data_IF_663797984367
#
_entry.id   IF_663797984367
#
_cell.length_a   1.000
_cell.length_b   1.000
_cell.length_c   1.000
_cell.angle_alpha   90.00
_cell.angle_beta   90.00
_cell.angle_gamma   90.00
#
_symmetry.space_group_name_H-M   'P 1'
#
loop_
_entity.id
_entity.type
_entity.pdbx_description
1 polymer ?
#
# COMPACT_ATOMS: atom_id res chain seq x y z
N UNK A 1 -1.56 30.67 7.18
CA UNK A 1 -0.75 29.33 6.31
C UNK A 1 -1.09 29.52 5.11
N UNK A 2 -0.19 28.92 4.05
CA UNK A 2 -0.23 29.75 3.07
C UNK A 2 -1.15 28.34 2.60
N UNK A 3 -2.21 28.60 1.36
CA UNK A 3 -3.04 27.85 0.91
C UNK A 3 -2.88 26.34 0.67
N UNK A 4 -1.75 26.52 -0.28
CA UNK A 4 -1.72 25.17 -0.66
C UNK A 4 -0.99 23.89 0.49
N UNK A 5 -0.27 24.49 1.68
CA UNK A 5 -0.84 23.61 3.01
C UNK A 5 -2.07 22.93 3.29
N UNK A 6 -3.01 24.12 2.88
CA UNK A 6 -4.52 23.85 3.51
C UNK A 6 -5.04 22.54 2.40
N UNK A 7 -4.74 22.97 1.34
CA UNK A 7 -5.55 22.05 0.13
C UNK A 7 -4.85 20.58 0.80
N UNK A 8 -3.74 21.06 0.52
CA UNK A 8 -2.37 19.28 1.19
C UNK A 8 -3.09 18.54 2.36
N UNK A 9 -3.29 19.37 3.27
CA UNK A 9 -4.25 18.74 4.69
C UNK A 9 -5.32 18.05 4.49
N UNK A 10 -6.47 18.96 3.59
CA UNK A 10 -7.70 18.30 3.11
C UNK A 10 -7.60 17.39 2.53
N UNK A 11 -6.79 17.16 1.17
CA UNK A 11 -6.53 15.96 0.72
C UNK A 11 -5.69 14.19 1.66
N UNK A 12 -5.56 15.03 2.37
CA UNK A 12 -4.41 13.63 3.59
C UNK A 12 -5.80 13.70 4.36
N UNK A 13 -6.71 14.52 4.54
CA UNK A 13 -7.57 14.27 5.91
C UNK A 13 -8.80 13.20 5.28
N UNK A 14 -9.83 13.58 4.09
CA UNK A 14 -10.02 12.81 3.08
C UNK A 14 -9.99 11.65 2.38
N UNK A 15 -8.50 11.33 2.41
CA UNK A 15 -8.09 10.00 1.92
C UNK A 15 -7.40 8.91 2.40
N UNK A 16 -7.88 9.83 3.91
CA UNK A 16 -7.01 8.45 5.26
C UNK A 16 -7.40 7.31 5.17
N UNK A 17 -8.75 7.11 5.51
CA UNK A 17 -9.65 6.06 5.75
C UNK A 17 -8.92 4.95 4.97
N UNK A 18 -9.07 5.62 3.16
CA UNK A 18 -8.71 4.58 2.53
C UNK A 18 -7.64 4.30 1.90
N UNK A 19 -6.88 5.27 2.55
CA UNK A 19 -5.41 4.70 2.48
C UNK A 19 -5.01 3.58 3.19
N UNK A 20 -5.01 3.76 4.65
CA UNK A 20 -5.30 2.76 5.66
C UNK A 20 -6.08 1.51 5.50
N UNK A 21 -7.15 1.32 4.88
CA UNK A 21 -7.76 0.49 4.62
C UNK A 21 -7.28 -0.57 3.36
N UNK A 22 -6.20 0.25 2.58
CA UNK A 22 -5.56 -0.18 1.42
C UNK A 22 -4.51 -1.32 1.72
N UNK A 23 -4.28 -1.79 2.32
CA UNK A 23 -3.70 -2.38 3.42
C UNK A 23 -4.20 -3.76 3.87
N UNK A 24 -5.39 -3.81 3.33
CA UNK A 24 -6.07 -4.69 4.17
C UNK A 24 -7.38 -5.10 3.05
N UNK A 25 -6.94 -4.86 1.81
CA UNK A 25 -7.70 -4.82 0.52
C UNK A 25 -9.17 -4.49 0.79
N UNK A 26 -9.77 -3.88 1.54
CA UNK A 26 -10.65 -3.39 1.83
C UNK A 26 -10.92 -1.69 1.21
N UNK A 27 -9.83 -0.98 1.72
CA UNK A 27 -9.46 0.00 0.73
C UNK A 27 -8.92 0.44 -0.48
N UNK A 28 -8.97 -1.10 -1.30
CA UNK A 28 -8.26 -0.93 -2.94
C UNK A 28 -9.43 -1.09 -3.58
N UNK A 29 -11.00 -2.00 -3.12
CA UNK A 29 -12.05 -1.93 -3.57
C UNK A 29 -12.59 -0.85 -3.56
N UNK A 30 -12.46 -0.31 -2.26
CA UNK A 30 -13.05 1.19 -2.12
C UNK A 30 -12.84 2.46 -3.08
N UNK A 31 -11.36 2.12 -2.66
CA UNK A 31 -10.38 2.98 -3.99
C UNK A 31 -11.35 3.34 -5.33
N UNK A 32 -11.34 1.68 -5.89
CA UNK A 32 -11.87 1.68 -7.30
C UNK A 32 -13.37 1.78 -7.00
N UNK A 33 -14.11 1.46 -6.53
CA UNK A 33 -15.42 1.91 -5.95
C UNK A 33 -16.09 3.32 -6.30
N UNK A 34 -15.35 4.64 -5.80
CA UNK A 34 -15.44 5.71 -5.28
C UNK A 34 -14.82 6.55 -6.34
N UNK A 35 -15.10 7.57 -6.85
CA UNK A 35 -14.61 8.44 -8.15
C UNK A 35 -13.70 9.48 -7.23
N UNK A 36 -14.10 10.28 -5.84
CA UNK A 36 -13.56 10.99 -5.03
C UNK A 36 -12.38 10.11 -4.65
N UNK A 37 -12.16 9.20 -4.71
CA UNK A 37 -11.01 8.31 -3.95
C UNK A 37 -10.60 8.06 -5.10
N UNK A 38 -10.69 7.75 -6.45
CA UNK A 38 -9.50 7.51 -7.55
C UNK A 38 -9.02 9.29 -8.00
N UNK A 39 -9.81 10.29 -7.31
CA UNK A 39 -8.68 11.52 -7.39
C UNK A 39 -8.43 11.97 -6.81
N UNK A 40 -8.36 11.47 -5.48
CA UNK A 40 -7.11 11.64 -4.10
C UNK A 40 -5.90 10.92 -4.26
N UNK A 41 -4.81 12.16 -4.02
CA UNK A 41 -3.36 11.52 -4.63
C UNK A 41 -2.97 10.94 -3.52
N UNK A 42 -3.21 11.49 -2.07
CA UNK A 42 -3.07 10.55 -1.28
C UNK A 42 -3.23 9.25 -0.98
N UNK A 43 -4.98 8.61 -1.05
CA UNK A 43 -5.40 7.42 -1.54
C UNK A 43 -4.68 6.69 -2.32
N UNK A 44 -4.79 7.14 -3.64
CA UNK A 44 -3.78 6.43 -4.51
C UNK A 44 -2.33 5.76 -4.38
N UNK A 45 -1.72 6.86 -3.60
CA UNK A 45 -0.31 6.42 -3.66
C UNK A 45 -0.47 5.23 -2.81
N UNK A 46 -1.08 5.22 -1.39
CA UNK A 46 -0.75 3.67 -0.64
C UNK A 46 -2.15 2.83 -0.84
N UNK A 47 -2.65 2.75 -2.10
CA UNK A 47 -3.16 1.71 -2.97
C UNK A 47 -2.49 1.26 -3.52
N UNK A 48 -1.75 1.84 -4.58
CA UNK A 48 -0.43 1.58 -5.73
C UNK A 48 0.29 0.70 -4.67
N UNK A 49 0.89 1.19 -3.26
CA UNK A 49 1.80 0.48 -2.45
C UNK A 49 1.27 -0.68 -1.83
N UNK A 50 -0.24 -0.41 -1.37
CA UNK A 50 -0.94 -1.91 -0.94
C UNK A 50 -0.80 -3.33 -2.25
N UNK A 51 -1.19 -2.66 -3.63
CA UNK A 51 -1.23 -3.94 -4.74
C UNK A 51 0.30 -4.11 -5.03
N UNK A 52 1.09 -3.31 -5.23
CA UNK A 52 2.25 -3.82 -5.46
C UNK A 52 2.73 -4.88 -4.15
N UNK A 53 2.58 -4.73 -3.04
CA UNK A 53 2.83 -5.70 -1.76
C UNK A 53 2.22 -6.64 -1.88
N UNK A 54 0.65 -6.73 -2.24
CA UNK A 54 0.15 -7.96 -2.61
C UNK A 54 0.54 -8.97 -4.19
N UNK A 55 0.70 -8.25 -4.73
CA UNK A 55 1.58 -8.84 -5.92
C UNK A 55 3.31 -9.38 -5.46
N UNK A 56 3.63 -8.92 -5.34
CA UNK A 56 5.00 -9.31 -4.15
C UNK A 56 4.48 -11.01 -3.78
N UNK A 57 3.78 -10.45 -2.25
CA UNK A 57 3.69 -11.83 -1.33
C UNK A 57 3.47 -12.91 -1.88
N UNK A 58 2.38 -12.68 -3.08
CA UNK A 58 1.72 -13.93 -3.56
C UNK A 58 2.65 -14.74 -4.63
N UNK A 59 3.71 -13.67 -5.67
CA UNK A 59 4.55 -13.98 -6.40
C UNK A 59 6.04 -14.86 -5.62
N UNK A 60 6.24 -14.58 -4.31
CA UNK A 60 7.26 -14.73 -3.43
C UNK A 60 6.67 -16.33 -2.84
N UNK A 61 5.88 -16.06 -2.61
CA UNK A 61 4.76 -17.70 -1.82
C UNK A 61 4.75 -18.55 -3.19
N UNK A 62 4.55 -18.65 -3.92
CA UNK A 62 4.32 -19.05 -5.35
C UNK A 62 6.06 -19.90 -5.54
N UNK A 63 7.14 -18.76 -5.86
CA UNK A 63 8.46 -19.04 -5.99
C UNK A 63 8.87 -19.78 -5.55
N UNK A 64 8.39 -19.39 -3.33
CA UNK A 64 9.00 -20.85 -2.40
C UNK A 64 8.30 -21.86 -2.18
N UNK A 65 7.26 -22.01 -3.18
CA UNK A 65 6.57 -23.10 -3.08
C UNK A 65 7.14 -24.05 -4.10
N UNK A 66 7.99 -23.64 -4.86
CA UNK A 66 8.43 -24.77 -6.55
C UNK A 66 9.28 -26.02 -5.72
N UNK A 67 9.82 -25.81 -4.60
CA UNK A 67 11.01 -26.84 -4.22
C UNK A 67 10.42 -26.76 -2.21
N UNK A 68 10.48 -28.44 -2.26
CA UNK A 68 10.41 -28.93 -0.69
C UNK A 68 11.03 -28.20 0.53
N UNK A 69 12.53 -27.78 0.08
CA UNK A 69 13.30 -27.40 0.92
C UNK A 69 12.65 -25.76 0.94
N UNK A 70 12.26 -25.06 0.29
CA UNK A 70 12.17 -23.68 0.24
C UNK A 70 10.84 -23.20 1.01
N UNK A 71 10.06 -24.24 0.95
CA UNK A 71 8.40 -24.07 1.71
C UNK A 71 8.48 -23.52 2.79
N UNK A 72 9.69 -24.26 3.64
CA UNK A 72 10.47 -24.10 5.12
C UNK A 72 10.17 -22.33 5.48
N UNK A 73 10.89 -21.51 4.70
CA UNK A 73 11.08 -20.08 4.52
C UNK A 73 9.82 -19.40 4.24
N UNK A 74 8.63 -19.78 3.79
CA UNK A 74 7.48 -19.40 3.55
C UNK A 74 6.87 -18.71 4.93
N UNK A 75 6.88 -19.23 6.05
CA UNK A 75 6.52 -18.34 7.05
C UNK A 75 7.54 -16.68 7.27
N UNK A 76 8.36 -17.07 7.71
CA UNK A 76 9.76 -15.86 7.26
C UNK A 76 9.40 -14.70 6.49
N UNK A 77 9.10 -15.59 5.33
CA UNK A 77 9.18 -14.40 4.01
C UNK A 77 7.70 -13.36 4.71
N UNK A 78 6.42 -14.30 4.75
CA UNK A 78 5.19 -13.66 5.31
C UNK A 78 5.16 -12.60 6.42
N UNK A 79 6.53 -12.83 7.17
CA UNK A 79 6.29 -12.37 8.58
C UNK A 79 6.89 -10.70 8.09
N UNK A 80 8.06 -11.02 7.01
CA UNK A 80 8.70 -9.72 5.85
C UNK A 80 7.23 -8.47 6.08
N UNK A 81 6.96 -9.44 4.32
CA UNK A 81 5.55 -8.91 4.39
C UNK A 81 4.92 -8.23 5.31
N UNK A 82 4.52 -8.89 6.59
CA UNK A 82 3.43 -8.48 7.44
C UNK A 82 4.04 -7.01 8.35
N UNK A 83 4.77 -7.21 8.15
CA UNK A 83 6.21 -5.97 8.70
C UNK A 83 5.74 -4.66 7.80
N UNK A 84 5.85 -4.90 6.17
CA UNK A 84 5.60 -3.65 5.27
C UNK A 84 4.28 -3.40 5.62
N UNK A 85 3.05 -4.01 5.29
CA UNK A 85 1.79 -3.54 5.98
C UNK A 85 1.64 -3.04 6.78
N UNK A 86 2.08 -3.58 8.32
CA UNK A 86 2.17 -2.40 9.68
C UNK A 86 2.87 -1.12 8.59
N UNK A 87 4.28 -0.90 8.50
CA UNK A 87 4.67 0.31 7.99
C UNK A 87 4.07 0.69 7.54
N UNK A 88 3.07 0.33 6.14
CA UNK A 88 2.53 0.93 5.19
C UNK A 88 0.89 1.85 5.93
N UNK A 89 0.57 1.07 6.64
CA UNK A 89 -0.61 1.13 7.87
C UNK A 89 0.27 2.52 8.57
N UNK A 90 1.01 3.03 9.13
CA UNK A 90 1.75 3.61 9.73
C UNK A 90 2.03 4.54 9.26
N UNK A 91 2.51 4.99 8.27
CA UNK A 91 2.23 5.80 6.83
C UNK A 91 1.29 6.41 6.46
N UNK A 92 0.49 5.48 6.35
CA UNK A 92 -0.90 6.06 5.99
C UNK A 92 -1.83 6.80 7.50
N UNK A 93 -1.30 6.20 8.29
CA UNK A 93 -2.01 6.89 9.44
C UNK A 93 -1.26 8.49 9.95
N UNK A 94 -0.32 7.84 9.71
CA UNK A 94 0.25 9.67 9.92
C UNK A 94 0.47 10.88 8.57
N UNK A 95 -0.24 10.44 7.67
CA UNK A 95 -0.56 11.35 6.35
C UNK A 95 0.74 11.18 5.79
N UNK A 96 1.34 10.50 5.24
CA UNK A 96 2.85 10.53 4.75
C UNK A 96 2.43 9.39 3.57
N UNK A 97 2.91 10.23 2.37
CA UNK A 97 2.81 9.55 1.19
C UNK A 97 4.66 9.11 1.42
N UNK A 98 5.02 8.21 2.35
CA UNK A 98 6.48 7.75 2.30
C UNK A 98 6.35 6.12 2.05
N UNK A 99 7.72 5.55 0.10
CA UNK A 99 7.25 4.34 0.09
C UNK A 99 7.81 3.63 1.02
N UNK A 100 7.73 2.21 0.74
CA UNK A 100 8.09 1.19 1.84
C UNK A 100 9.54 0.81 1.15
N UNK A 101 10.28 0.31 1.95
CA UNK A 101 11.85 -0.08 1.51
C UNK A 101 11.78 -0.96 0.36
N UNK A 102 12.26 -1.36 -0.25
CA UNK A 102 12.68 -2.20 -1.61
C UNK A 102 11.82 -2.14 -2.74
N UNK A 103 10.25 -2.21 -2.48
CA UNK A 103 9.47 -2.36 -3.03
C UNK A 103 8.89 -1.14 -2.99
N UNK A 104 8.81 -0.08 -2.88
CA UNK A 104 7.73 1.13 -2.86
C UNK A 104 8.30 1.84 -4.34
N UNK A 105 9.28 1.54 -4.60
CA UNK A 105 10.09 2.32 -6.26
C UNK A 105 8.82 1.29 -7.53
N UNK A 106 8.49 0.13 -7.49
CA UNK A 106 7.71 -0.82 -7.96
C UNK A 106 5.69 -0.20 -8.03
N UNK A 107 5.38 0.46 -6.94
CA UNK A 107 4.33 1.47 -7.01
C UNK A 107 3.63 2.43 -8.07
N UNK A 108 5.05 3.16 -8.39
CA UNK A 108 5.09 4.40 -9.33
C UNK A 108 5.13 3.51 -11.13
N UNK A 109 4.88 2.22 -11.04
CA UNK A 109 4.89 1.87 -12.37
C UNK A 109 3.30 1.65 -12.82
N UNK A 110 2.19 1.78 -11.63
CA UNK A 110 0.78 1.78 -11.90
C UNK A 110 0.13 3.15 -12.45
N UNK A 111 -0.30 3.47 -13.53
CA UNK A 111 -1.02 4.48 -14.25
C UNK A 111 -2.23 4.34 -14.41
N UNK A 112 -2.39 4.50 -12.90
CA UNK A 112 -4.40 4.87 -12.86
C UNK A 112 -4.32 6.24 -11.59
#
# INVERSE_FOLDING_TARGET
MPEDKLKKSNTVEEGKVCAILAYLLIGIIWYFADDKMRKNDFAGFHVKQALILIIISFAGSIALSMTFVLVWLIPLYQLVVFVFVVMGIINAYNGQKKELPIIGQFGKKFKF
#
